data_IF_508966489851
#
_entry.id   IF_508966489851
#
_cell.length_a   1.000
_cell.length_b   1.000
_cell.length_c   1.000
_cell.angle_alpha   90.00
_cell.angle_beta   90.00
_cell.angle_gamma   90.00
#
_symmetry.space_group_name_H-M   'P 1'
#
loop_
_entity.id
_entity.type
_entity.pdbx_description
1 polymer ?
#
# COMPACT_ATOMS: atom_id res chain seq x y z
N UNK A 1 6.86 1.65 6.75
CA UNK A 1 5.76 1.13 6.57
C UNK A 1 4.59 2.51 5.95
N UNK A 2 3.99 2.69 7.72
CA UNK A 2 3.38 4.21 7.53
C UNK A 2 3.37 5.10 6.86
N UNK A 3 4.83 5.49 6.92
CA UNK A 3 4.61 6.80 5.91
C UNK A 3 4.50 6.74 4.28
N UNK A 4 5.09 5.53 3.63
CA UNK A 4 4.79 5.15 2.99
C UNK A 4 2.67 4.87 2.72
N UNK A 5 2.50 4.01 3.25
CA UNK A 5 1.38 3.79 3.26
C UNK A 5 0.81 5.21 3.07
N UNK A 6 0.38 6.19 3.86
CA UNK A 6 0.10 7.13 4.06
C UNK A 6 0.13 8.12 2.44
N UNK A 7 1.66 7.79 1.96
CA UNK A 7 1.42 8.62 1.01
C UNK A 7 1.07 7.72 -0.66
N UNK A 8 1.39 6.40 -0.38
CA UNK A 8 0.02 5.74 -1.18
C UNK A 8 -1.62 5.88 -1.26
N UNK A 9 -1.93 6.33 0.00
CA UNK A 9 -3.35 6.84 0.45
C UNK A 9 -3.66 8.22 -0.07
N UNK A 10 -2.78 8.95 -0.52
CA UNK A 10 -3.15 10.38 -0.89
C UNK A 10 -3.06 10.22 -2.35
N UNK A 11 -2.57 9.55 -2.86
CA UNK A 11 -2.46 9.35 -4.70
C UNK A 11 -3.85 9.36 -4.74
N UNK A 12 -3.99 10.11 -6.38
CA UNK A 12 -5.09 9.83 -7.11
C UNK A 12 -5.20 8.44 -7.64
N UNK A 13 -6.24 7.94 -7.25
CA UNK A 13 -6.37 6.74 -7.76
C UNK A 13 -6.41 6.31 -8.97
N UNK A 14 -6.06 5.20 -10.18
CA UNK A 14 -5.45 3.85 -8.84
C UNK A 14 -4.15 3.98 -8.51
N UNK A 15 -3.44 2.97 -7.50
CA UNK A 15 -2.44 3.27 -6.75
C UNK A 15 -2.01 1.62 -6.79
N UNK A 16 -0.84 1.17 -7.23
CA UNK A 16 0.31 -0.27 -7.36
C UNK A 16 1.17 0.14 -6.44
N UNK A 17 1.39 -0.79 -5.01
CA UNK A 17 2.90 -1.02 -4.30
C UNK A 17 3.20 -2.32 -4.35
N UNK A 18 4.47 -2.19 -4.85
CA UNK A 18 5.15 -3.91 -4.47
C UNK A 18 5.85 -3.40 -3.48
N UNK A 19 6.01 -4.59 -2.73
CA UNK A 19 6.16 -4.85 -1.32
C UNK A 19 6.67 -6.14 -0.45
N UNK A 20 7.82 -6.19 -0.12
CA UNK A 20 8.40 -7.59 0.48
C UNK A 20 7.50 -8.03 2.12
N UNK A 21 6.69 -7.09 1.97
CA UNK A 21 5.91 -7.11 3.53
C UNK A 21 4.65 -6.52 2.92
N UNK A 22 3.94 -7.79 2.57
CA UNK A 22 2.10 -7.62 2.01
C UNK A 22 1.31 -7.70 3.12
N UNK A 23 1.71 -8.30 4.55
CA UNK A 23 0.56 -8.16 5.99
C UNK A 23 0.79 -7.38 6.73
N UNK A 24 1.86 -6.20 6.56
CA UNK A 24 1.94 -4.99 7.38
C UNK A 24 0.89 -3.84 6.38
N UNK A 25 1.57 -3.49 5.23
CA UNK A 25 0.81 -2.74 3.90
C UNK A 25 -0.74 -3.53 4.12
N UNK A 26 -1.31 -4.34 4.21
CA UNK A 26 -2.98 -4.82 4.01
C UNK A 26 -2.95 -4.32 5.23
N UNK A 27 -2.74 -4.28 6.49
CA UNK A 27 -3.20 -3.91 7.40
C UNK A 27 -3.69 -2.05 7.43
N UNK A 28 -1.83 -1.66 6.66
CA UNK A 28 -1.94 0.00 7.14
C UNK A 28 -3.21 0.49 5.49
N UNK A 29 -2.73 0.00 4.27
CA UNK A 29 -3.27 0.55 3.81
C UNK A 29 -4.93 0.09 3.20
N UNK A 30 -5.32 -1.12 3.91
CA UNK A 30 -7.00 -2.12 3.23
C UNK A 30 -6.90 -2.16 1.91
N UNK A 31 -7.83 -2.25 1.19
CA UNK A 31 -8.37 -2.53 -0.17
C UNK A 31 -7.91 -1.67 -0.63
N UNK A 32 -7.62 -0.38 -0.47
CA UNK A 32 -7.76 1.45 -1.37
C UNK A 32 -6.31 1.27 -1.83
N UNK A 33 -5.51 -0.11 -1.56
CA UNK A 33 -3.68 0.09 -2.44
C UNK A 33 -3.74 -1.17 -3.10
N UNK A 34 -3.60 -1.49 -4.65
CA UNK A 34 -3.23 -2.53 -5.34
C UNK A 34 -1.94 -3.41 -4.39
N UNK A 35 -1.82 -4.26 -3.59
CA UNK A 35 -0.41 -5.15 -3.35
C UNK A 35 -0.27 -6.08 -4.09
N UNK A 36 1.37 -6.42 -4.43
CA UNK A 36 1.94 -7.40 -4.71
C UNK A 36 3.39 -7.78 -4.18
N UNK A 37 3.22 -8.83 -3.90
CA UNK A 37 4.41 -9.47 -2.89
C UNK A 37 5.66 -9.40 -4.39
N UNK A 38 6.95 -9.10 -3.58
CA UNK A 38 8.06 -9.06 -4.56
C UNK A 38 9.00 -10.27 -3.54
#
# INVERSE_FOLDING_TARGET
DAAVAEAALRQQRPVVMLTSDIDDMTKLCGDRVRLFAV
#
